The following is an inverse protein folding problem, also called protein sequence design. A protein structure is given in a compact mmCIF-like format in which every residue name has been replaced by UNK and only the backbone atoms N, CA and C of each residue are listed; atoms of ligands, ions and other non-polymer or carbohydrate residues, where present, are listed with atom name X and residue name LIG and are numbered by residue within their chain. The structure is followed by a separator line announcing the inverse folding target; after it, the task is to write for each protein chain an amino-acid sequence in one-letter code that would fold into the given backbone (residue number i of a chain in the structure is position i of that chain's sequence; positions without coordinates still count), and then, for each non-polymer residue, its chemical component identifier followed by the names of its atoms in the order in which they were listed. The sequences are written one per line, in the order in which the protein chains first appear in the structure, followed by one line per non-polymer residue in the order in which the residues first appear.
data_IF_588999612240
#
_entry.id   IF_588999612240
#
_cell.length_a   1.000
_cell.length_b   1.000
_cell.length_c   1.000
_cell.angle_alpha   90.00
_cell.angle_beta   90.00
_cell.angle_gamma   90.00
#
_symmetry.space_group_name_H-M   'P 1'
#
loop_
_entity.id
_entity.type
_entity.pdbx_description
1 polymer ?
#
# COMPACT_ATOMS: atom_id res chain seq x y z
N UNK A 1 24.63 -11.16 -41.89
CA UNK A 1 25.51 -11.11 -40.37
C UNK A 1 25.94 -12.14 -39.80
N UNK A 2 26.92 -11.65 -39.21
CA UNK A 2 28.07 -12.54 -38.80
C UNK A 2 27.66 -13.31 -37.60
N UNK A 3 28.13 -14.90 -37.00
CA UNK A 3 28.14 -15.31 -35.87
C UNK A 3 28.21 -14.46 -34.63
N UNK A 4 29.36 -13.47 -35.01
CA UNK A 4 29.81 -12.59 -33.91
C UNK A 4 28.90 -11.57 -33.51
N UNK A 5 28.13 -10.98 -34.83
CA UNK A 5 27.26 -10.21 -34.68
C UNK A 5 26.31 -10.23 -33.75
N UNK A 6 25.65 -11.37 -34.15
CA UNK A 6 24.41 -12.20 -33.81
C UNK A 6 24.30 -12.44 -31.99
N UNK A 7 25.69 -12.88 -31.92
CA UNK A 7 26.20 -13.14 -30.01
C UNK A 7 26.56 -12.13 -29.74
N UNK A 8 27.16 -10.57 -30.00
CA UNK A 8 26.85 -9.35 -29.67
C UNK A 8 25.71 -9.05 -29.41
N UNK A 9 24.82 -8.90 -30.47
CA UNK A 9 23.04 -8.47 -30.21
C UNK A 9 22.39 -8.71 -29.20
N UNK A 10 22.68 -10.47 -28.66
CA UNK A 10 21.83 -11.25 -27.81
C UNK A 10 22.24 -10.93 -26.45
N UNK A 11 23.72 -10.26 -26.09
CA UNK A 11 24.70 -10.30 -25.12
C UNK A 11 23.96 -8.48 -24.23
N UNK A 12 23.80 -7.91 -25.77
CA UNK A 12 23.53 -6.63 -25.16
C UNK A 12 21.68 -6.63 -24.64
N UNK A 13 21.08 -6.96 -25.49
CA UNK A 13 19.76 -7.08 -25.04
C UNK A 13 19.57 -7.95 -23.69
N UNK A 14 20.56 -8.90 -23.10
CA UNK A 14 20.18 -9.27 -21.96
C UNK A 14 21.00 -8.71 -20.81
N UNK A 15 21.62 -7.52 -21.02
CA UNK A 15 22.15 -6.90 -20.53
C UNK A 15 21.58 -5.61 -19.73
N UNK A 16 20.74 -5.00 -21.11
CA UNK A 16 19.51 -4.30 -21.12
C UNK A 16 17.94 -5.14 -20.38
N UNK A 17 17.92 -6.22 -20.51
CA UNK A 17 17.05 -7.13 -19.65
C UNK A 17 17.18 -6.46 -18.38
N UNK A 18 18.39 -6.54 -17.38
CA UNK A 18 18.69 -6.45 -16.49
C UNK A 18 18.47 -4.90 -16.19
N UNK A 19 18.60 -4.53 -16.45
CA UNK A 19 18.21 -2.43 -16.18
C UNK A 19 16.93 -2.76 -15.69
N UNK A 20 15.92 -3.40 -16.38
CA UNK A 20 14.87 -3.49 -15.54
C UNK A 20 14.29 -4.36 -15.01
N UNK A 21 15.13 -3.94 -13.92
CA UNK A 21 14.88 -4.46 -12.53
C UNK A 21 13.11 -3.79 -12.37
N UNK A 22 11.97 -4.50 -12.72
CA UNK A 22 10.76 -4.64 -11.90
C UNK A 22 10.58 -4.02 -11.36
N UNK A 23 9.89 -2.59 -10.86
CA UNK A 23 9.43 -1.96 -9.79
C UNK A 23 8.26 -2.67 -9.40
N UNK A 24 8.00 -3.61 -9.14
CA UNK A 24 6.73 -4.30 -8.80
C UNK A 24 5.66 -3.73 -8.00
N UNK A 25 6.10 -2.62 -7.63
CA UNK A 25 4.99 -1.91 -6.60
C UNK A 25 3.77 -1.31 -7.46
N UNK A 26 2.45 -1.63 -7.25
CA UNK A 26 1.38 -1.00 -7.78
C UNK A 26 1.34 0.41 -7.27
N UNK A 27 0.78 1.42 -7.42
CA UNK A 27 0.13 2.78 -7.29
C UNK A 27 -0.58 3.09 -6.89
N UNK A 28 -1.23 3.59 -5.60
CA UNK A 28 -2.38 3.94 -5.47
C UNK A 28 -2.45 5.34 -4.22
N UNK A 29 -3.59 5.26 -3.50
CA UNK A 29 -3.65 6.53 -2.55
C UNK A 29 -4.19 5.68 -1.58
N UNK A 30 -3.27 6.31 -0.15
CA UNK A 30 -3.86 5.94 1.36
C UNK A 30 -4.27 7.30 2.02
N UNK A 31 -5.40 6.66 2.82
CA UNK A 31 -6.63 7.59 3.73
C UNK A 31 -5.99 7.43 5.35
N UNK A 32 -6.75 7.77 5.96
CA UNK A 32 -6.19 7.84 7.34
C UNK A 32 -7.17 6.74 7.86
N UNK A 33 -7.59 6.03 8.83
CA UNK A 33 -8.39 5.01 9.56
C UNK A 33 -8.64 5.34 10.93
N UNK A 34 -9.75 6.24 11.55
CA UNK A 34 -9.72 6.52 12.89
C UNK A 34 -10.56 5.60 13.64
N UNK A 35 -11.06 6.02 14.84
CA UNK A 35 -11.34 5.16 15.98
C UNK A 35 -13.00 5.29 15.91
N UNK A 36 -13.84 4.36 15.92
CA UNK A 36 -14.11 3.30 16.03
C UNK A 36 -13.52 1.84 14.61
N UNK A 37 -12.44 1.20 15.23
CA UNK A 37 -12.34 0.14 13.92
C UNK A 37 -13.07 -0.91 14.13
N UNK A 38 -13.72 -1.01 14.91
CA UNK A 38 -14.72 -2.79 14.94
C UNK A 38 -16.36 -2.33 14.89
N UNK A 39 -17.36 -3.01 14.37
CA UNK A 39 -16.67 -4.28 13.57
C UNK A 39 -16.08 -3.89 11.90
N UNK A 40 -15.10 -4.96 11.99
CA UNK A 40 -14.31 -5.01 10.49
C UNK A 40 -15.20 -6.24 9.77
N UNK A 41 -14.88 -5.99 8.20
CA UNK A 41 -15.37 -6.64 7.73
C UNK A 41 -14.83 -8.22 7.71
N UNK A 42 -13.41 -8.42 8.09
CA UNK A 42 -12.70 -9.24 8.10
C UNK A 42 -13.06 -10.48 9.77
N UNK A 43 -12.49 -9.60 10.23
CA UNK A 43 -13.04 -10.37 11.44
C UNK A 43 -14.05 -10.10 12.66
N UNK A 44 -14.73 -9.26 12.22
CA UNK A 44 -16.14 -8.93 13.00
C UNK A 44 -15.58 -8.27 14.07
N UNK A 45 -16.18 -8.45 15.37
CA UNK A 45 -15.80 -7.45 16.79
C UNK A 45 -14.81 -7.95 17.24
N UNK A 46 -13.90 -8.97 17.20
CA UNK A 46 -12.54 -9.88 17.60
C UNK A 46 -11.39 -8.63 17.28
N UNK A 47 -10.73 -8.29 18.68
CA UNK A 47 -9.79 -7.11 18.48
C UNK A 47 -8.59 -8.12 18.30
N UNK A 48 -8.81 -9.57 18.78
CA UNK A 48 -7.22 -9.85 18.15
C UNK A 48 -6.87 -9.96 16.57
N UNK A 49 -7.79 -10.01 15.78
CA UNK A 49 -7.32 -9.40 14.58
C UNK A 49 -6.11 -8.55 14.32
N UNK A 50 -6.25 -7.47 15.56
CA UNK A 50 -5.58 -6.40 15.01
C UNK A 50 -3.82 -6.84 15.20
N UNK A 51 -2.82 -6.30 14.46
CA UNK A 51 -1.28 -6.49 15.23
C UNK A 51 -0.83 -5.50 16.12
N UNK A 52 -0.48 -5.94 16.68
CA UNK A 52 0.30 -5.27 18.43
C UNK A 52 0.54 -3.85 18.10
N UNK A 53 1.14 -3.58 16.74
CA UNK A 53 2.27 -2.85 16.52
C UNK A 53 1.19 -1.11 15.98
N UNK A 54 -0.21 -1.55 15.67
CA UNK A 54 -0.92 -1.67 15.00
C UNK A 54 -0.72 -1.02 13.57
N UNK A 55 -0.26 -1.47 12.93
CA UNK A 55 -0.16 -1.71 11.38
C UNK A 55 -0.38 -2.23 10.80
N UNK A 56 -1.86 -1.67 10.56
CA UNK A 56 -3.41 -2.15 10.10
C UNK A 56 -3.79 -1.27 8.85
N UNK A 57 -4.86 -2.09 8.07
CA UNK A 57 -5.68 -0.68 6.96
C UNK A 57 -6.62 -1.96 6.79
N UNK A 58 -7.54 -0.87 6.27
CA UNK A 58 -8.79 -1.45 5.46
C UNK A 58 -8.71 -1.46 3.77
N UNK A 59 -8.87 -2.15 3.05
CA UNK A 59 -8.88 -2.73 1.96
C UNK A 59 -9.47 -1.77 0.90
N UNK A 60 -9.32 -0.94 -0.10
CA UNK A 60 -10.22 -0.06 -0.92
C UNK A 60 -10.45 -1.05 -2.24
N UNK A 61 -11.91 -0.94 -2.76
CA UNK A 61 -12.82 -2.12 -3.62
C UNK A 61 -11.43 -2.32 -4.59
N UNK A 62 -10.56 -1.75 -5.41
CA UNK A 62 -9.32 -2.51 -5.85
C UNK A 62 -8.18 -3.30 -5.22
N UNK A 63 -8.40 -3.75 -4.20
CA UNK A 63 -7.24 -4.31 -3.31
C UNK A 63 -8.32 -5.55 -2.39
N UNK A 64 -9.67 -5.22 -1.79
CA UNK A 64 -10.93 -5.76 -1.57
C UNK A 64 -10.68 -7.70 -1.67
N UNK A 65 -10.39 -7.81 -3.15
CA UNK A 65 -10.45 -9.35 -3.76
C UNK A 65 -12.04 -10.15 -3.12
N UNK A 66 -13.37 -9.39 -2.76
CA UNK A 66 -13.97 -10.17 -2.40
C UNK A 66 -13.60 -10.62 -0.99
N UNK A 67 -12.98 -10.16 -0.11
CA UNK A 67 -12.30 -10.89 1.36
C UNK A 67 -11.28 -11.65 1.26
N UNK A 68 -10.73 -11.98 -0.03
CA UNK A 68 -9.46 -12.69 0.23
C UNK A 68 -8.39 -11.73 0.37
N UNK A 69 -8.50 -10.51 0.97
CA UNK A 69 -7.53 -9.58 1.15
C UNK A 69 -7.43 -9.60 2.41
N UNK A 70 -8.35 -10.56 3.21
CA UNK A 70 -8.16 -10.63 4.44
C UNK A 70 -6.75 -11.09 5.32
N UNK A 71 -6.12 -10.29 6.13
CA UNK A 71 -4.78 -11.01 6.68
C UNK A 71 -3.84 -10.72 5.99
N UNK A 72 -3.99 -10.42 4.44
CA UNK A 72 -2.59 -10.12 3.55
C UNK A 72 -1.54 -8.94 4.43
N UNK A 73 -0.65 -9.08 3.91
CA UNK A 73 0.28 -8.41 4.34
C UNK A 73 0.78 -7.35 3.44
N UNK A 74 0.98 -6.09 3.10
CA UNK A 74 1.48 -5.11 2.38
C UNK A 74 2.53 -4.30 2.91
N UNK A 75 3.98 -4.11 2.20
CA UNK A 75 5.04 -3.09 1.73
C UNK A 75 3.96 -1.79 1.74
N UNK A 76 4.44 -0.62 2.22
CA UNK A 76 3.53 0.24 1.82
C UNK A 76 4.59 2.25 1.78
N UNK A 77 4.98 2.49 1.06
CA UNK A 77 5.45 4.00 1.43
C UNK A 77 4.72 5.07 0.76
N UNK A 78 5.00 6.21 1.06
CA UNK A 78 4.20 7.51 0.16
C UNK A 78 5.61 7.60 -0.03
N UNK A 79 4.74 8.21 -1.83
CA UNK A 79 5.86 9.00 -2.88
C UNK A 79 5.38 10.38 -3.17
N UNK A 80 3.69 10.61 -2.89
CA UNK A 80 4.26 12.05 -3.01
C UNK A 80 2.62 12.28 -2.57
N UNK A 81 2.00 13.87 -2.26
CA UNK A 81 0.75 14.55 -1.54
C UNK A 81 0.84 15.81 -2.39
N UNK A 82 -0.63 16.14 -2.15
CA UNK A 82 -0.81 17.57 -2.65
C UNK A 82 0.00 18.70 -1.84
N UNK A 83 0.32 18.30 -0.43
CA UNK A 83 0.61 19.20 0.10
C UNK A 83 2.80 18.83 0.43
N UNK A 84 3.59 20.12 -0.19
CA UNK A 84 4.98 19.46 -0.12
C UNK A 84 5.53 19.13 1.16
N UNK A 85 6.57 18.00 1.33
CA UNK A 85 7.26 17.69 2.55
C UNK A 85 6.32 16.69 3.75
N UNK A 86 5.19 16.36 2.69
CA UNK A 86 4.32 15.64 3.65
C UNK A 86 4.79 14.21 3.78
N UNK A 87 5.46 13.78 2.69
CA UNK A 87 5.83 12.28 2.58
C UNK A 87 7.12 12.41 3.63
N UNK A 88 7.46 10.84 4.52
CA UNK A 88 8.86 10.73 5.19
C UNK A 88 9.78 10.19 3.77
N UNK A 89 10.71 10.40 3.95
CA UNK A 89 11.60 10.05 2.82
C UNK A 89 11.98 8.54 3.29
N UNK A 90 12.33 7.41 2.40
CA UNK A 90 12.90 6.21 2.44
C UNK A 90 11.58 5.22 3.92
N UNK A 91 10.47 5.59 4.00
CA UNK A 91 9.97 4.75 5.21
C UNK A 91 9.13 4.07 4.31
N UNK A 92 9.21 2.54 4.34
CA UNK A 92 8.06 1.56 4.31
C UNK A 92 7.83 0.64 5.59
N UNK A 93 6.43 0.46 5.66
CA UNK A 93 6.03 -0.08 6.70
C UNK A 93 5.35 -1.35 6.12
N UNK A 94 5.05 -2.14 6.94
CA UNK A 94 4.40 -4.01 6.81
C UNK A 94 3.39 -3.63 7.19
N UNK A 95 2.14 -3.52 6.79
CA UNK A 95 0.90 -3.16 7.34
C UNK A 95 -0.53 -4.70 6.99
N UNK A 96 -1.04 -4.76 7.86
CA UNK A 96 -2.10 -5.89 7.57
C UNK A 96 -3.37 -5.51 6.96
N UNK A 97 -3.99 -6.40 5.85
CA UNK A 97 -5.23 -5.62 6.18
C UNK A 97 -6.17 -6.53 7.06
N UNK A 98 -6.97 -5.91 7.27
CA UNK A 98 -8.47 -6.54 8.51
C UNK A 98 -9.47 -5.94 8.47
N UNK A 99 -9.89 -5.26 7.14
CA UNK A 99 -11.11 -4.53 7.01
C UNK A 99 -11.73 -4.46 5.54
N UNK A 100 -12.55 -3.80 5.14
CA UNK A 100 -13.32 -3.32 3.93
C UNK A 100 -13.42 -1.91 4.16
N UNK A 101 -12.81 -0.97 3.52
CA UNK A 101 -12.82 0.34 2.97
C UNK A 101 -14.25 1.10 3.11
N UNK A 102 -15.25 0.27 2.05
CA UNK A 102 -16.22 0.90 1.61
C UNK A 102 -17.39 0.44 2.74
N UNK A 103 -16.76 -0.62 3.65
CA UNK A 103 -17.75 -0.77 4.70
C UNK A 103 -17.32 -0.97 5.68
N UNK A 104 -16.60 -0.47 6.12
CA UNK A 104 -16.10 0.15 7.31
C UNK A 104 -16.84 1.03 8.33
N UNK A 105 -17.10 1.06 9.31
CA UNK A 105 -17.55 1.78 10.30
C UNK A 105 -17.62 2.99 10.62
N UNK A 106 -15.74 3.99 10.73
CA UNK A 106 -15.21 4.70 10.74
C UNK A 106 -15.48 4.97 9.20
N UNK A 107 -15.44 6.28 8.54
CA UNK A 107 -15.22 6.88 7.34
C UNK A 107 -13.67 7.51 7.32
N UNK A 108 -13.20 6.82 6.13
CA UNK A 108 -11.80 7.32 5.85
C UNK A 108 -11.87 8.83 6.06
N UNK A 109 -10.70 9.45 5.55
CA UNK A 109 -10.40 10.66 5.50
C UNK A 109 -10.44 10.97 3.96
N UNK A 110 -10.46 10.01 3.21
CA UNK A 110 -10.75 10.51 1.72
C UNK A 110 -11.64 9.20 0.99
N UNK A 111 -12.54 9.04 0.90
CA UNK A 111 -13.28 7.98 -0.02
C UNK A 111 -13.11 7.62 -1.24
N UNK A 112 -13.22 6.36 -1.78
CA UNK A 112 -12.49 5.68 -3.17
C UNK A 112 -11.16 5.57 -2.94
N UNK A 113 -10.05 5.39 -1.46
CA UNK A 113 -8.89 5.33 -1.61
C UNK A 113 -8.75 3.79 -1.67
N UNK A 114 -7.01 3.37 -2.16
CA UNK A 114 -6.66 2.24 -2.22
C UNK A 114 -6.48 1.30 -0.96
N UNK A 115 -5.95 2.28 -0.18
CA UNK A 115 -5.37 1.97 1.08
C UNK A 115 -5.73 2.62 2.17
N UNK A 116 -6.73 2.29 2.87
CA UNK A 116 -6.91 3.01 4.42
C UNK A 116 -6.35 2.79 5.55
N UNK A 117 -5.00 3.58 6.02
CA UNK A 117 -3.91 3.04 6.82
C UNK A 117 -4.66 3.42 8.35
N UNK A 118 -4.33 2.50 9.03
CA UNK A 118 -4.33 3.26 10.85
C UNK A 118 -4.14 4.28 10.92
N UNK A 119 -4.50 5.17 11.81
CA UNK A 119 -3.32 6.39 12.14
C UNK A 119 -1.98 6.15 12.35
N UNK A 120 -1.89 5.30 13.28
CA UNK A 120 -0.26 4.46 13.14
C UNK A 120 0.21 4.50 11.88
N UNK A 121 0.02 3.83 10.93
CA UNK A 121 0.41 3.22 9.82
C UNK A 121 0.41 4.47 9.16
N UNK A 122 -0.71 5.74 8.87
CA UNK A 122 -0.24 7.02 8.17
C UNK A 122 0.60 7.73 8.56
N UNK A 123 1.12 8.05 10.15
CA UNK A 123 2.00 8.45 10.41
C UNK A 123 3.36 8.23 10.70
N UNK A 124 3.57 6.76 10.14
CA UNK A 124 4.95 6.45 9.97
C UNK A 124 5.21 6.80 8.73
N UNK A 125 4.72 6.91 7.90
CA UNK A 125 5.44 7.30 6.01
C UNK A 125 5.01 8.47 5.85
N UNK A 126 3.98 9.37 6.59
CA UNK A 126 3.64 10.64 6.28
C UNK A 126 3.69 11.89 7.38
N UNK A 127 3.80 13.01 7.31
CA UNK A 127 3.78 14.05 8.53
C UNK A 127 2.44 14.61 8.24
N UNK A 128 1.71 14.21 9.36
CA UNK A 128 0.03 15.02 9.59
C UNK A 128 -0.37 16.00 8.77
N UNK A 129 -1.31 15.90 8.43
CA UNK A 129 -2.02 17.62 7.78
C UNK A 129 -2.93 17.43 6.22
N UNK A 130 -2.26 16.12 5.30
CA UNK A 130 -3.35 16.03 4.69
C UNK A 130 -4.81 14.64 4.99
N UNK A 131 -5.35 14.87 4.15
CA UNK A 131 -6.49 14.13 3.72
C UNK A 131 -6.31 12.65 3.47
N UNK A 132 -5.05 12.68 2.40
CA UNK A 132 -4.68 11.84 1.67
C UNK A 132 -3.27 11.83 1.01
N UNK A 133 -2.78 10.92 1.26
CA UNK A 133 -1.44 10.75 0.31
C UNK A 133 -1.46 9.63 -0.83
N UNK A 134 -0.29 9.75 -1.93
CA UNK A 134 -0.17 8.97 -2.71
C UNK A 134 1.26 7.94 -2.11
N UNK A 135 0.51 6.60 -2.99
CA UNK A 135 1.38 5.20 -1.93
C UNK A 135 1.92 4.63 -3.36
N UNK A 136 3.42 3.86 -2.84
CA UNK A 136 3.46 2.58 -3.84
C UNK A 136 3.24 1.34 -3.00
N UNK A 137 2.47 0.60 -2.89
CA UNK A 137 2.40 -0.65 -1.70
C UNK A 137 2.47 -2.15 -3.02
N UNK A 138 2.99 -2.70 -2.34
CA UNK A 138 3.57 -4.23 -3.04
C UNK A 138 3.23 -5.38 -1.53
N UNK A 139 2.65 -7.03 -2.25
CA UNK A 139 2.45 -8.36 -1.35
C UNK A 139 3.81 -8.28 -0.71
#
# INVERSE_FOLDING_TARGET
MSKAQLSSLCLFVFLVAQLFHLSNGDVGTAARYTTPYIPTACGGNDPSQFPSNNMFGAAGEGVWDNGASCGRQYLVRCISASVPKTCKPGETIQIKIVDRAQTSVSRPSQDGTTIVLSTTAYDAIANGGTSSINIEFQE
#
